data_IF_778949076466
#
_entry.id   IF_778949076466
#
_cell.length_a   1.000
_cell.length_b   1.000
_cell.length_c   1.000
_cell.angle_alpha   90.00
_cell.angle_beta   90.00
_cell.angle_gamma   90.00
#
_symmetry.space_group_name_H-M   'P 1'
#
loop_
_entity.id
_entity.type
_entity.pdbx_description
1 polymer ?
#
# COMPACT_ATOMS: atom_id res chain seq x y z
N UNK A 1 11.19 -2.64 -9.11
CA UNK A 1 11.10 -2.95 -7.38
C UNK A 1 12.40 -3.79 -6.85
N UNK A 2 13.48 -3.91 -6.15
CA UNK A 2 14.04 -4.76 -5.80
C UNK A 2 13.90 -5.97 -5.17
N UNK A 3 14.56 -6.83 -5.38
CA UNK A 3 13.78 -8.36 -4.88
C UNK A 3 14.69 -7.77 -2.86
N UNK A 4 15.45 -7.30 -2.65
CA UNK A 4 16.15 -7.04 -1.16
C UNK A 4 15.09 -6.22 -0.33
N UNK A 5 14.40 -5.29 -1.11
CA UNK A 5 13.52 -4.53 -0.66
C UNK A 5 12.02 -5.25 -0.37
N UNK A 6 11.60 -6.62 -1.29
CA UNK A 6 10.39 -6.85 -1.09
C UNK A 6 10.87 -8.07 0.14
N UNK A 7 11.82 -8.85 0.43
CA UNK A 7 12.59 -9.63 1.04
C UNK A 7 12.15 -9.15 2.52
N UNK A 8 12.88 -7.68 2.70
CA UNK A 8 12.44 -7.27 4.02
C UNK A 8 11.02 -6.80 4.47
N UNK A 9 10.38 -6.50 3.71
CA UNK A 9 9.29 -5.97 3.62
C UNK A 9 8.61 -7.53 4.07
N UNK A 10 9.16 -8.55 3.63
CA UNK A 10 8.05 -10.18 3.80
C UNK A 10 8.59 -10.52 5.11
N UNK A 11 9.68 -10.37 5.76
CA UNK A 11 10.65 -10.83 6.72
C UNK A 11 10.33 -9.62 8.37
N UNK A 12 10.36 -8.64 7.90
CA UNK A 12 9.84 -7.55 8.86
C UNK A 12 8.46 -6.80 9.00
N UNK A 13 7.66 -7.08 8.00
CA UNK A 13 6.18 -6.56 8.28
C UNK A 13 5.72 -7.32 7.41
N UNK A 14 5.54 -8.43 7.78
CA UNK A 14 4.82 -9.83 7.23
C UNK A 14 2.95 -9.76 7.20
N UNK A 15 2.48 -9.05 8.42
CA UNK A 15 1.57 -8.72 8.89
C UNK A 15 0.74 -7.47 8.13
N UNK A 16 1.52 -7.34 7.33
CA UNK A 16 1.06 -5.90 6.18
C UNK A 16 1.58 -6.24 4.90
N UNK A 17 1.66 -7.43 4.82
CA UNK A 17 2.15 -8.40 3.01
C UNK A 17 1.25 -9.44 3.22
N UNK A 18 0.03 -9.06 2.03
CA UNK A 18 -1.13 -9.24 1.51
C UNK A 18 -0.91 -10.29 0.07
N UNK A 19 -1.28 -11.41 -0.13
CA UNK A 19 -0.87 -11.88 -1.33
C UNK A 19 -2.54 -12.56 -1.78
N UNK A 20 -2.60 -12.11 -3.13
CA UNK A 20 -4.19 -13.12 -3.90
C UNK A 20 -3.48 -13.81 -4.50
N UNK A 21 -3.98 -15.38 -4.62
CA UNK A 21 -4.21 -16.48 -5.45
C UNK A 21 -5.34 -16.67 -6.24
N UNK A 22 -5.05 -17.22 -7.32
CA UNK A 22 -6.48 -18.07 -7.98
C UNK A 22 -6.79 -18.97 -7.52
N UNK A 23 -7.73 -19.68 -8.31
CA UNK A 23 -8.09 -21.16 -7.83
C UNK A 23 -7.14 -21.98 -8.02
N UNK A 24 -6.27 -22.31 -8.49
CA UNK A 24 -4.72 -22.92 -9.17
C UNK A 24 -3.48 -22.90 -7.97
N UNK A 25 -4.14 -22.05 -7.21
CA UNK A 25 -3.21 -21.63 -6.46
C UNK A 25 -2.04 -20.69 -6.74
N UNK A 26 -1.96 -20.27 -8.05
CA UNK A 26 -0.72 -19.11 -8.63
C UNK A 26 -1.38 -18.05 -7.70
N UNK A 27 -0.18 -16.80 -7.57
CA UNK A 27 -0.23 -15.39 -7.38
C UNK A 27 -0.71 -14.20 -8.31
N UNK A 28 -1.61 -14.18 -8.17
CA UNK A 28 -2.28 -13.02 -8.98
C UNK A 28 -2.18 -11.60 -8.79
N UNK A 29 -2.17 -11.36 -7.46
CA UNK A 29 -1.24 -9.89 -7.00
C UNK A 29 -1.26 -10.12 -5.41
N UNK A 30 -0.54 -9.00 -4.84
CA UNK A 30 -0.17 -8.63 -3.71
C UNK A 30 -0.16 -6.93 -3.14
N UNK A 31 -0.60 -6.65 -1.96
CA UNK A 31 -0.22 -5.16 -1.63
C UNK A 31 0.24 -5.69 -0.51
N UNK A 32 1.67 -5.10 -0.33
CA UNK A 32 2.47 -4.30 0.64
C UNK A 32 2.44 -3.26 1.48
N UNK A 33 3.11 -3.32 2.98
CA UNK A 33 2.91 -2.29 3.54
C UNK A 33 4.03 -2.18 4.67
N UNK A 34 4.51 -0.88 5.05
CA UNK A 34 5.08 -0.73 6.82
C UNK A 34 4.53 0.11 7.57
N UNK A 35 4.86 0.20 8.82
CA UNK A 35 4.54 1.04 9.85
C UNK A 35 5.49 1.87 9.75
N UNK A 36 4.61 3.69 9.98
CA UNK A 36 5.50 4.86 10.30
C UNK A 36 5.41 5.38 11.49
N UNK A 37 6.69 6.05 12.28
CA UNK A 37 5.96 7.06 13.00
C UNK A 37 5.82 8.28 12.95
N UNK A 38 6.09 8.46 11.44
CA UNK A 38 5.34 9.50 11.00
C UNK A 38 4.62 9.91 10.01
N UNK A 39 3.75 11.08 10.27
CA UNK A 39 2.31 11.01 10.17
C UNK A 39 2.63 11.69 8.34
N UNK A 40 3.84 11.89 7.97
CA UNK A 40 3.96 12.22 6.34
C UNK A 40 4.73 11.16 6.12
N UNK A 41 4.63 11.13 4.71
CA UNK A 41 5.22 10.53 3.91
C UNK A 41 6.78 10.67 2.65
N UNK A 42 7.84 10.40 3.62
CA UNK A 42 9.35 10.66 3.10
C UNK A 42 10.27 9.63 2.58
N UNK A 43 10.91 9.93 1.73
CA UNK A 43 11.76 8.72 1.11
C UNK A 43 12.25 7.46 2.64
N UNK A 44 12.78 8.62 3.01
CA UNK A 44 13.28 7.73 4.31
C UNK A 44 12.07 7.05 5.29
N UNK A 45 11.20 7.56 5.60
CA UNK A 45 9.70 6.85 6.43
C UNK A 45 9.73 5.11 5.49
N UNK A 46 9.64 5.74 4.08
CA UNK A 46 9.05 5.01 3.35
C UNK A 46 10.41 3.46 2.88
N UNK A 47 11.26 3.85 3.47
CA UNK A 47 12.42 2.79 2.95
C UNK A 47 12.92 1.86 3.93
N UNK A 48 11.79 1.94 5.51
CA UNK A 48 11.83 1.22 6.51
C UNK A 48 10.61 0.55 6.96
N UNK A 49 10.67 0.01 8.23
CA UNK A 49 9.65 -0.41 8.94
C UNK A 49 9.90 -0.27 10.26
N UNK A 50 8.60 0.57 11.02
CA UNK A 50 8.92 0.90 12.39
C UNK A 50 7.73 0.29 12.82
N UNK A 51 8.26 -0.52 13.95
CA UNK A 51 6.79 -1.51 14.58
C UNK A 51 5.96 -0.72 15.25
N UNK A 52 6.46 0.34 15.93
CA UNK A 52 5.78 0.82 16.95
C UNK A 52 4.44 2.50 16.23
N UNK A 53 4.39 2.43 14.62
CA UNK A 53 3.97 3.47 13.89
C UNK A 53 2.80 3.04 14.01
N UNK A 54 1.78 3.98 13.88
CA UNK A 54 0.20 4.11 13.48
C UNK A 54 -0.21 4.77 12.27
N UNK A 55 0.82 4.70 11.66
CA UNK A 55 0.53 4.81 10.10
C UNK A 55 1.19 3.97 9.03
N UNK A 56 0.12 3.20 8.75
CA UNK A 56 0.72 2.10 7.50
C UNK A 56 1.10 2.84 6.39
N UNK A 57 2.17 2.41 5.82
CA UNK A 57 2.60 3.10 4.62
C UNK A 57 2.40 1.89 3.34
N UNK A 58 1.53 2.20 2.73
CA UNK A 58 1.55 1.06 1.56
C UNK A 58 2.79 1.46 0.26
N UNK A 59 2.92 0.64 -0.03
CA UNK A 59 4.01 0.47 -1.30
C UNK A 59 3.83 0.10 -2.62
N UNK A 60 3.09 -0.70 -2.71
CA UNK A 60 2.36 -1.34 -3.73
C UNK A 60 1.40 -2.13 -3.86
N UNK A 61 0.70 -2.14 -4.70
CA UNK A 61 -0.31 -2.66 -5.02
C UNK A 61 -0.25 -3.28 -6.58
N UNK A 62 -0.15 -4.65 -6.50
CA UNK A 62 0.16 -5.19 -7.39
C UNK A 62 -0.61 -6.15 -8.20
N UNK A 63 -1.28 -6.00 -9.47
CA UNK A 63 -1.95 -7.06 -9.99
C UNK A 63 -1.64 -7.67 -11.18
N UNK A 64 -0.87 -8.61 -11.54
CA UNK A 64 -0.68 -9.92 -12.75
C UNK A 64 -1.24 -9.23 -14.00
N UNK A 65 -0.67 -8.72 -15.16
CA UNK A 65 -1.01 -8.28 -16.42
C UNK A 65 -2.36 -8.31 -16.98
N UNK A 66 -2.30 -10.24 -16.78
CA UNK A 66 -3.13 -10.86 -17.39
C UNK A 66 -4.70 -11.01 -16.51
N UNK A 67 -4.47 -10.21 -15.46
CA UNK A 67 -5.67 -10.04 -14.48
C UNK A 67 -5.85 -8.74 -14.47
N UNK A 68 -5.66 -7.93 -14.79
CA UNK A 68 -6.08 -6.65 -14.37
C UNK A 68 -7.17 -6.30 -15.56
N UNK A 69 -7.95 -5.06 -14.69
CA UNK A 69 -9.42 -4.67 -15.35
C UNK A 69 -10.54 -5.97 -15.08
N UNK A 70 -10.11 -6.73 -14.22
CA UNK A 70 -11.39 -7.31 -13.45
C UNK A 70 -11.56 -7.03 -12.84
N UNK A 71 -11.03 -5.99 -12.05
CA UNK A 71 -11.13 -5.65 -10.55
C UNK A 71 -10.66 -5.96 -9.44
N UNK A 72 -9.83 -7.43 -9.90
CA UNK A 72 -9.01 -7.85 -8.76
C UNK A 72 -8.20 -6.59 -7.86
N UNK A 73 -7.63 -5.61 -8.29
CA UNK A 73 -6.87 -4.73 -7.63
C UNK A 73 -8.27 -3.62 -6.60
N UNK A 74 -9.41 -3.17 -6.96
CA UNK A 74 -10.04 -3.00 -5.84
C UNK A 74 -10.39 -4.12 -4.84
N UNK A 75 -10.71 -4.86 -5.43
CA UNK A 75 -11.62 -5.88 -4.26
C UNK A 75 -10.13 -6.79 -3.73
N UNK A 76 -8.84 -6.78 -3.97
CA UNK A 76 -7.57 -6.86 -2.78
C UNK A 76 -7.18 -5.63 -1.75
N UNK A 77 -7.56 -4.38 -2.15
CA UNK A 77 -7.10 -3.24 -1.54
C UNK A 77 -8.60 -3.13 -0.74
N UNK A 78 -9.71 -3.63 -0.92
CA UNK A 78 -10.78 -3.00 -0.26
C UNK A 78 -10.46 -4.57 1.37
N UNK A 79 -10.12 -5.31 0.51
CA UNK A 79 -9.95 -6.33 1.54
C UNK A 79 -9.10 -6.60 2.49
N UNK A 80 -7.83 -5.67 1.96
CA UNK A 80 -6.74 -5.58 2.84
C UNK A 80 -6.74 -4.33 3.84
N UNK A 81 -7.62 -3.24 3.56
CA UNK A 81 -8.39 -2.51 4.52
C UNK A 81 -8.99 -3.13 5.47
N UNK A 82 -10.10 -4.39 5.12
CA UNK A 82 -11.21 -4.55 5.95
C UNK A 82 -10.07 -5.21 7.00
N UNK A 83 -8.78 -6.15 6.46
CA UNK A 83 -8.36 -7.16 7.25
C UNK A 83 -7.84 -5.91 8.31
N UNK A 84 -6.49 -4.83 8.08
CA UNK A 84 -6.40 -3.97 8.62
C UNK A 84 -6.91 -3.58 9.80
N UNK A 85 -8.23 -3.07 10.18
CA UNK A 85 -9.01 -2.46 10.59
C UNK A 85 -9.80 -3.52 11.30
N UNK A 86 -10.01 -4.93 11.10
CA UNK A 86 -9.94 -5.85 12.04
C UNK A 86 -8.73 -6.27 12.89
N UNK A 87 -7.81 -6.97 12.29
CA UNK A 87 -6.83 -7.78 12.60
C UNK A 87 -5.29 -6.50 13.33
N UNK A 88 -5.60 -4.81 12.93
CA UNK A 88 -4.05 -4.57 13.19
C UNK A 88 -4.72 -3.03 13.87
N UNK A 89 -5.30 -3.26 15.23
CA UNK A 89 -6.09 -1.85 16.04
C UNK A 89 -5.25 -1.20 16.33
N UNK A 90 -3.58 -0.82 15.97
CA UNK A 90 -2.60 -0.19 15.93
C UNK A 90 -2.71 0.70 14.96
N UNK A 91 -3.36 0.06 13.81
CA UNK A 91 -3.14 1.33 12.79
C UNK A 91 -3.74 2.05 12.90
N UNK A 92 -3.74 3.81 12.91
CA UNK A 92 -4.75 4.30 12.76
C UNK A 92 -4.90 5.10 11.62
N UNK A 93 -4.12 4.94 10.05
CA UNK A 93 -4.23 5.51 9.28
C UNK A 93 -3.08 4.42 8.12
N UNK A 94 -4.24 4.47 6.86
CA UNK A 94 -3.41 4.09 5.84
C UNK A 94 -2.80 5.15 4.75
N UNK A 95 -1.63 5.50 4.43
CA UNK A 95 -1.14 6.62 3.22
C UNK A 95 -0.12 5.94 2.22
N UNK A 96 -0.27 6.35 1.34
CA UNK A 96 0.12 6.16 -0.07
C UNK A 96 0.41 7.53 -0.91
N UNK A 97 1.24 6.93 -1.80
CA UNK A 97 1.23 7.58 -2.75
C UNK A 97 1.00 7.16 -4.00
N UNK A 98 0.80 8.22 -5.23
CA UNK A 98 0.43 7.55 -6.47
C UNK A 98 0.53 8.55 -7.53
N UNK A 99 0.43 8.09 -8.56
CA UNK A 99 0.57 8.85 -9.84
C UNK A 99 -0.70 9.51 -10.17
N UNK A 100 -0.93 10.52 -10.95
CA UNK A 100 -2.05 11.30 -11.09
C UNK A 100 -3.18 10.27 -11.45
N UNK A 101 -3.37 9.34 -12.60
CA UNK A 101 -3.75 8.63 -12.92
C UNK A 101 -4.51 7.55 -12.01
N UNK A 102 -3.97 7.27 -11.08
CA UNK A 102 -4.46 5.93 -10.18
C UNK A 102 -4.94 6.89 -8.82
N UNK A 103 -5.46 8.22 -8.77
CA UNK A 103 -6.10 8.92 -7.91
C UNK A 103 -7.42 8.83 -8.22
N UNK A 104 -8.12 8.55 -9.08
CA UNK A 104 -9.68 7.84 -8.67
C UNK A 104 -9.95 6.37 -8.35
N UNK A 105 -8.87 5.61 -8.67
CA UNK A 105 -8.56 4.20 -8.40
C UNK A 105 -8.62 3.96 -6.63
N UNK A 106 -7.53 4.91 -6.15
CA UNK A 106 -7.59 4.94 -4.43
C UNK A 106 -8.72 5.78 -3.74
N UNK A 107 -9.03 7.20 -4.38
CA UNK A 107 -10.59 7.51 -4.04
C UNK A 107 -11.36 6.85 -3.91
N UNK A 108 -11.80 5.85 -5.17
CA UNK A 108 -13.13 4.30 -4.66
C UNK A 108 -13.00 3.94 -3.81
N UNK A 109 -11.62 3.86 -3.34
CA UNK A 109 -11.59 2.74 -1.90
C UNK A 109 -12.02 3.30 -0.87
N UNK A 110 -11.89 4.52 -0.53
CA UNK A 110 -12.14 5.41 0.31
C UNK A 110 -10.84 6.51 0.78
N UNK A 111 -10.20 6.85 0.09
CA UNK A 111 -8.48 7.51 0.77
C UNK A 111 -8.63 8.62 -0.01
N UNK A 112 -8.64 9.71 0.81
CA UNK A 112 -8.40 11.11 0.56
C UNK A 112 -7.40 11.83 0.23
N UNK A 113 -7.53 12.32 -0.56
CA UNK A 113 -6.34 13.31 -1.25
C UNK A 113 -5.97 14.31 -0.80
N UNK A 114 -4.21 14.02 -0.51
CA UNK A 114 -3.95 14.93 0.71
C UNK A 114 -2.96 16.00 0.32
N UNK A 115 -2.85 16.19 -0.95
CA UNK A 115 -1.83 16.83 -2.26
C UNK A 115 -0.61 16.11 -2.53
N UNK A 116 0.17 16.88 -3.25
CA UNK A 116 0.87 16.58 -4.01
C UNK A 116 1.95 16.22 -2.88
N UNK A 117 3.07 14.85 -3.22
CA UNK A 117 4.31 14.30 -2.46
C UNK A 117 5.28 14.72 -2.60
N UNK A 118 6.53 15.31 -1.73
CA UNK A 118 7.46 16.04 -1.39
C UNK A 118 8.69 14.66 -2.34
N UNK A 119 7.92 13.42 -2.51
CA UNK A 119 8.94 12.74 -2.45
C UNK A 119 8.83 12.36 -4.36
N UNK A 120 10.47 11.93 -4.37
CA UNK A 120 10.67 12.31 -6.11
C UNK A 120 11.35 10.48 -6.29
N UNK A 121 10.69 10.26 -7.51
CA UNK A 121 10.63 8.75 -7.88
C UNK A 121 10.66 9.43 -9.50
N UNK A 122 11.53 9.22 -10.72
CA UNK A 122 11.77 9.37 -11.82
C UNK A 122 11.08 10.92 -11.81
N UNK A 123 10.19 11.19 -13.06
CA UNK A 123 9.73 12.75 -13.88
C UNK A 123 8.13 12.72 -13.27
N UNK A 124 7.85 12.10 -12.76
CA UNK A 124 5.87 11.98 -12.63
C UNK A 124 6.13 12.65 -11.23
N UNK A 125 5.37 13.71 -11.23
CA UNK A 125 4.94 14.36 -9.67
C UNK A 125 3.86 12.90 -9.13
N UNK A 126 4.08 12.88 -7.81
CA UNK A 126 3.29 11.83 -6.84
C UNK A 126 2.76 12.49 -6.11
N UNK A 127 1.16 11.93 -5.60
CA UNK A 127 0.37 12.61 -4.45
C UNK A 127 0.29 11.76 -3.89
N UNK A 128 -0.13 12.09 -2.22
CA UNK A 128 -0.31 11.63 -1.27
C UNK A 128 -1.74 11.49 -0.70
N UNK A 129 -2.12 10.40 -0.21
CA UNK A 129 -3.26 9.86 -0.16
C UNK A 129 -3.44 9.29 0.80
N UNK A 130 -4.78 9.03 1.97
CA UNK A 130 -4.67 8.93 3.06
C UNK A 130 -6.48 8.33 3.45
N UNK A 131 -5.93 7.29 4.10
CA UNK A 131 -7.32 6.90 4.21
C UNK A 131 -7.24 6.44 6.12
N UNK A 132 -8.56 7.27 6.98
CA UNK A 132 -8.53 6.63 8.29
C UNK A 132 -8.98 5.19 8.77
N UNK A 133 -8.04 4.67 9.49
CA UNK A 133 -8.77 3.64 9.94
C UNK A 133 -9.46 3.09 11.35
#
# INVERSE_FOLDING_TARGET
MECTIVQMRLQEAAPFFMVREDDTGSVVGFINGTLSTSQELTHESMGKHESSGETLCVHSVVTREDQRRAGIGTEMLRAYIAYIRAQQPCVKSIALICKENLKGFYAGCGFELIGPSPVVHGVDPWFEMRLRC
#
